data_IF_807060138173
#
_entry.id   IF_807060138173
#
_cell.length_a   1.000
_cell.length_b   1.000
_cell.length_c   1.000
_cell.angle_alpha   90.00
_cell.angle_beta   90.00
_cell.angle_gamma   90.00
#
_symmetry.space_group_name_H-M   'P 1'
#
loop_
_entity.id
_entity.type
_entity.pdbx_description
1 polymer ?
#
# COMPACT_ATOMS: atom_id res chain seq x y z
N UNK A 1 7.85 0.07 31.62
CA UNK A 1 8.00 0.59 30.63
C UNK A 1 7.52 -0.79 29.98
N UNK A 2 6.92 -0.93 29.14
CA UNK A 2 6.57 -1.68 28.36
C UNK A 2 7.56 -2.04 27.13
N UNK A 3 7.93 -3.23 26.47
CA UNK A 3 8.57 -3.11 25.21
C UNK A 3 7.59 -3.42 24.28
N UNK A 4 7.50 -2.20 23.60
CA UNK A 4 6.92 -2.45 22.25
C UNK A 4 7.25 -3.98 21.36
N UNK A 5 6.43 -5.05 21.42
CA UNK A 5 6.91 -6.57 21.03
C UNK A 5 6.44 -6.09 19.23
N UNK A 6 7.19 -5.31 18.83
CA UNK A 6 6.79 -5.52 16.79
C UNK A 6 7.76 -7.04 16.78
N UNK A 7 6.81 -7.54 15.65
CA UNK A 7 6.81 -9.23 15.35
C UNK A 7 6.96 -9.27 13.91
N UNK A 8 8.16 -8.65 13.43
CA UNK A 8 8.63 -8.87 11.70
C UNK A 8 8.50 -10.55 11.16
N UNK A 9 7.49 -10.92 10.87
CA UNK A 9 7.04 -12.12 10.51
C UNK A 9 7.93 -12.43 8.40
N UNK A 10 8.97 -12.40 8.32
CA UNK A 10 8.98 -12.71 6.80
C UNK A 10 9.31 -14.20 6.66
N UNK A 11 8.03 -14.54 6.45
CA UNK A 11 7.92 -16.15 6.26
C UNK A 11 8.19 -16.09 4.31
N UNK A 12 9.40 -16.03 3.89
CA UNK A 12 9.72 -16.54 2.85
C UNK A 12 9.53 -18.49 2.64
N UNK A 13 8.18 -18.38 2.84
CA UNK A 13 7.78 -19.41 2.31
C UNK A 13 8.67 -20.25 0.29
N UNK A 14 9.63 -21.07 1.55
CA UNK A 14 10.08 -22.41 0.75
C UNK A 14 8.90 -23.24 1.60
N UNK A 15 8.24 -23.82 0.61
CA UNK A 15 7.20 -24.97 1.10
C UNK A 15 6.20 -25.50 2.21
N UNK A 16 6.32 -24.48 2.61
CA UNK A 16 5.36 -25.32 4.15
C UNK A 16 3.85 -24.49 3.81
N UNK A 17 2.75 -25.36 3.50
CA UNK A 17 1.31 -24.83 3.22
C UNK A 17 0.33 -24.73 4.49
N UNK A 18 0.77 -24.32 5.57
CA UNK A 18 0.11 -24.42 7.22
C UNK A 18 1.37 -23.20 7.43
N UNK A 19 0.58 -21.95 8.18
CA UNK A 19 1.56 -21.29 9.05
C UNK A 19 1.35 -22.28 10.19
N UNK A 20 2.51 -21.70 11.06
CA UNK A 20 2.05 -22.40 12.49
C UNK A 20 1.12 -21.80 13.25
N UNK A 21 0.40 -22.33 13.21
CA UNK A 21 -0.90 -21.75 13.97
C UNK A 21 -0.79 -21.67 15.11
N UNK A 22 0.48 -21.49 16.08
CA UNK A 22 1.25 -22.14 17.77
C UNK A 22 2.05 -20.66 17.67
N UNK A 23 2.17 -19.91 17.17
CA UNK A 23 2.54 -18.44 17.39
C UNK A 23 1.92 -17.18 17.84
N UNK A 24 0.72 -16.69 17.44
CA UNK A 24 -0.14 -15.75 17.31
C UNK A 24 -0.76 -15.90 19.24
N UNK A 25 -1.24 -17.31 19.19
CA UNK A 25 -1.99 -17.47 20.25
C UNK A 25 -1.04 -16.82 21.74
N UNK A 26 0.37 -17.10 21.95
CA UNK A 26 1.24 -17.17 22.85
C UNK A 26 1.58 -15.44 22.70
N UNK A 27 1.14 -14.64 21.92
CA UNK A 27 2.10 -13.47 21.96
C UNK A 27 0.57 -12.27 22.44
N UNK A 28 0.19 -12.12 23.14
CA UNK A 28 -0.93 -11.53 23.86
C UNK A 28 -1.41 -9.85 23.46
N UNK A 29 0.62 -9.36 23.63
CA UNK A 29 0.82 -8.17 23.31
C UNK A 29 0.82 -7.78 22.28
N UNK A 30 0.84 -8.48 20.85
CA UNK A 30 1.30 -8.09 19.97
C UNK A 30 0.41 -7.21 18.86
N UNK A 31 1.06 -6.07 18.80
CA UNK A 31 0.72 -4.54 18.10
C UNK A 31 0.67 -4.43 17.08
N UNK A 32 1.93 -5.23 16.08
CA UNK A 32 1.91 -5.15 14.59
C UNK A 32 2.32 -6.68 13.92
N UNK A 33 1.87 -6.88 13.15
CA UNK A 33 1.83 -7.80 12.52
C UNK A 33 2.59 -8.20 10.84
N UNK A 34 2.95 -8.19 10.59
CA UNK A 34 3.70 -8.05 8.79
C UNK A 34 3.80 -9.53 8.32
N UNK A 35 3.12 -9.90 7.27
CA UNK A 35 3.41 -10.91 6.37
C UNK A 35 3.29 -10.77 4.97
N UNK A 36 4.62 -10.86 4.85
CA UNK A 36 5.44 -10.28 3.71
C UNK A 36 5.29 -12.07 2.78
N UNK A 37 4.34 -12.49 2.38
CA UNK A 37 4.09 -13.71 1.27
C UNK A 37 4.59 -13.27 0.39
N UNK A 38 5.52 -14.07 -0.40
CA UNK A 38 6.38 -14.76 -1.85
C UNK A 38 5.28 -15.02 -2.76
N UNK A 39 4.22 -14.51 -3.27
CA UNK A 39 3.10 -15.63 -3.93
C UNK A 39 3.72 -16.41 -5.07
N UNK A 40 3.15 -17.32 -5.58
CA UNK A 40 3.62 -17.92 -7.08
C UNK A 40 2.30 -18.18 -8.02
N UNK A 41 2.41 -17.48 -8.87
CA UNK A 41 1.32 -17.72 -9.72
C UNK A 41 0.91 -19.23 -10.56
N UNK A 42 1.87 -20.24 -9.86
CA UNK A 42 1.35 -21.32 -10.00
C UNK A 42 0.63 -22.55 -8.90
N UNK A 43 0.24 -21.32 -7.82
CA UNK A 43 0.18 -22.29 -6.78
C UNK A 43 -1.50 -21.28 -6.20
N UNK A 44 -2.27 -21.82 -5.46
CA UNK A 44 -3.62 -20.61 -5.27
C UNK A 44 -2.71 -19.68 -4.05
N UNK A 45 -3.63 -18.69 -3.65
CA UNK A 45 -3.09 -17.94 -2.99
C UNK A 45 -2.96 -18.14 -1.57
N UNK A 46 -2.08 -18.51 -0.47
CA UNK A 46 -2.70 -18.48 0.69
C UNK A 46 -3.86 -18.07 1.77
N UNK A 47 -4.79 -18.98 2.43
CA UNK A 47 -5.61 -18.67 2.98
C UNK A 47 -4.88 -18.75 4.54
N UNK A 48 -5.11 -17.69 5.32
CA UNK A 48 -4.67 -17.35 6.69
C UNK A 48 -5.53 -17.60 7.49
N UNK A 49 -6.70 -17.28 6.94
CA UNK A 49 -7.88 -17.29 7.97
C UNK A 49 -9.56 -17.86 7.59
N UNK A 50 -9.46 -19.61 6.78
CA UNK A 50 -10.21 -20.09 6.58
C UNK A 50 -11.70 -20.14 6.83
N UNK A 51 -12.82 -19.92 6.02
CA UNK A 51 -13.78 -19.57 6.85
C UNK A 51 -14.44 -20.45 8.04
N UNK A 52 -14.14 -22.03 7.79
CA UNK A 52 -14.41 -23.02 9.20
C UNK A 52 -13.61 -23.09 10.15
N UNK A 53 -12.11 -22.40 10.09
CA UNK A 53 -11.47 -22.67 11.48
C UNK A 53 -11.32 -21.38 12.08
N UNK A 54 -12.36 -22.02 13.38
CA UNK A 54 -12.24 -21.34 14.80
C UNK A 54 -11.19 -21.49 15.15
N UNK A 55 -10.35 -20.69 15.57
CA UNK A 55 -9.27 -20.67 15.91
C UNK A 55 -9.19 -19.22 17.36
N UNK A 56 -8.88 -19.53 18.40
CA UNK A 56 -9.14 -18.78 19.71
C UNK A 56 -7.44 -17.89 19.77
N UNK A 57 -7.51 -17.45 18.73
CA UNK A 57 -6.38 -16.42 18.57
C UNK A 57 -6.34 -14.88 19.29
N UNK A 58 -6.24 -14.20 20.16
CA UNK A 58 -6.12 -13.11 20.69
C UNK A 58 -5.45 -12.09 19.63
N UNK A 59 -5.81 -11.34 18.92
CA UNK A 59 -5.36 -10.31 18.00
C UNK A 59 -5.98 -9.01 18.48
N UNK A 60 -6.60 -8.46 19.71
CA UNK A 60 -7.55 -7.59 20.18
C UNK A 60 -6.70 -6.49 20.41
N UNK A 61 -4.77 -6.46 20.52
CA UNK A 61 -4.02 -5.46 20.94
C UNK A 61 -3.46 -5.13 19.43
N UNK A 62 -3.94 -5.87 18.31
CA UNK A 62 -3.14 -5.53 17.17
C UNK A 62 -3.63 -3.89 16.87
N UNK A 63 -2.85 -3.18 16.55
CA UNK A 63 -2.93 -1.87 15.87
C UNK A 63 -2.22 -1.77 14.73
N UNK A 64 -1.56 -2.54 14.06
CA UNK A 64 -0.98 -2.54 12.58
C UNK A 64 -1.08 -3.28 12.25
N UNK A 65 -1.52 -4.11 10.73
CA UNK A 65 -1.71 -5.01 9.87
C UNK A 65 -1.05 -4.53 8.38
N UNK A 66 -0.04 -5.75 8.23
CA UNK A 66 0.48 -5.61 7.04
C UNK A 66 0.71 -6.74 6.14
N UNK A 67 -0.26 -7.28 4.95
CA UNK A 67 -0.36 -8.34 3.84
C UNK A 67 0.20 -8.18 2.76
N UNK A 68 1.03 -9.02 2.52
CA UNK A 68 0.99 -9.06 0.79
C UNK A 68 0.21 -10.40 0.13
N UNK A 69 -0.17 -10.14 -0.92
CA UNK A 69 -1.03 -11.05 -1.94
C UNK A 69 -2.16 -12.06 -0.85
N UNK A 70 -2.68 -11.13 0.03
CA UNK A 70 -4.18 -11.38 0.91
C UNK A 70 -5.10 -12.24 -0.52
N UNK A 71 -5.46 -13.48 0.09
CA UNK A 71 -6.78 -13.88 -0.61
C UNK A 71 -8.00 -13.24 -0.33
N UNK A 72 -8.81 -12.87 -1.51
CA UNK A 72 -9.89 -12.08 -1.21
C UNK A 72 -11.42 -12.83 -0.83
N UNK A 73 -11.14 -13.92 -0.90
CA UNK A 73 -11.72 -14.94 0.47
C UNK A 73 -11.63 -14.85 1.75
N UNK A 74 -10.43 -14.44 1.58
CA UNK A 74 -9.67 -14.90 3.29
C UNK A 74 -10.10 -14.02 5.00
N UNK A 75 -11.08 -14.79 5.19
CA UNK A 75 -11.25 -14.52 6.31
C UNK A 75 -10.73 -13.70 7.71
N UNK A 76 -9.46 -13.21 7.56
CA UNK A 76 -8.82 -12.54 8.59
C UNK A 76 -8.74 -11.27 8.81
N UNK A 77 -9.23 -10.60 7.69
CA UNK A 77 -9.55 -9.06 7.69
C UNK A 77 -11.23 -8.79 8.54
N UNK A 78 -12.01 -9.99 8.75
CA UNK A 78 -13.28 -9.72 9.70
C UNK A 78 -12.51 -10.07 11.07
N UNK A 79 -11.70 -10.73 10.98
CA UNK A 79 -11.02 -10.99 12.55
C UNK A 79 -10.58 -9.83 12.77
N UNK A 80 -9.85 -8.94 12.22
CA UNK A 80 -9.40 -7.95 12.69
C UNK A 80 -9.45 -6.70 13.56
N UNK A 81 -9.14 -6.68 14.77
CA UNK A 81 -9.93 -5.78 15.59
C UNK A 81 -10.16 -4.25 14.94
N UNK A 82 -11.37 -3.83 15.18
CA UNK A 82 -11.46 -2.50 14.64
C UNK A 82 -10.90 -1.32 15.38
N UNK A 83 -9.98 -1.04 16.14
CA UNK A 83 -9.38 0.00 16.73
C UNK A 83 -8.25 -0.32 15.88
N UNK A 84 -7.59 -1.00 14.93
CA UNK A 84 -6.81 -1.04 14.13
C UNK A 84 -6.18 0.53 13.59
N UNK A 85 -5.05 1.00 13.64
CA UNK A 85 -4.81 2.12 13.20
C UNK A 85 -4.08 2.28 11.83
N UNK A 86 -2.94 1.37 11.12
CA UNK A 86 -2.36 1.06 9.88
C UNK A 86 -2.93 -0.28 9.68
N UNK A 87 -3.37 -0.21 8.29
CA UNK A 87 -3.42 -1.24 6.96
C UNK A 87 -2.79 -1.49 6.20
N UNK A 88 -1.70 -2.21 5.70
CA UNK A 88 -0.47 -1.88 4.16
C UNK A 88 -1.51 -3.47 3.71
N UNK A 89 -2.52 -3.55 2.27
CA UNK A 89 -2.23 -4.62 1.54
C UNK A 89 -1.49 -4.77 -0.29
N UNK A 90 -0.54 -4.91 0.52
CA UNK A 90 0.64 -4.93 -0.40
C UNK A 90 0.98 -6.25 -1.41
N UNK A 91 2.14 -5.84 -2.33
CA UNK A 91 2.61 -7.18 -3.19
C UNK A 91 4.07 -6.98 -2.58
N UNK A 92 4.63 -8.16 -2.67
CA UNK A 92 5.76 -8.70 -2.10
C UNK A 92 6.81 -9.67 -3.33
N UNK A 93 7.66 -9.52 -3.77
CA UNK A 93 8.80 -8.16 -4.34
C UNK A 93 7.42 -7.40 -4.67
N UNK A 94 7.88 -5.98 -4.16
CA UNK A 94 6.84 -4.74 -5.17
C UNK A 94 6.65 -4.78 -6.84
N UNK A 95 5.79 -4.93 -6.98
CA UNK A 95 5.64 -5.13 -8.61
C UNK A 95 6.05 -3.90 -9.58
N UNK A 96 6.35 -2.94 -8.86
CA UNK A 96 7.29 -1.93 -9.92
C UNK A 96 8.74 -2.22 -9.83
N UNK A 97 9.30 -2.82 -8.74
CA UNK A 97 10.44 -3.51 -9.12
C UNK A 97 10.77 -4.41 -9.76
N UNK A 98 10.84 -4.19 -11.52
CA UNK A 98 11.48 -4.80 -11.89
C UNK A 98 13.02 -5.12 -11.92
N UNK A 99 13.74 -6.64 -11.78
CA UNK A 99 15.46 -6.35 -11.59
C UNK A 99 15.77 -7.86 -12.61
N UNK A 100 16.32 -7.30 -13.45
CA UNK A 100 16.76 -8.30 -14.62
C UNK A 100 17.38 -9.71 -14.09
N UNK A 101 18.22 -9.42 -12.36
CA UNK A 101 18.45 -10.79 -11.54
C UNK A 101 17.31 -11.40 -10.98
N UNK A 102 16.18 -10.98 -10.82
CA UNK A 102 14.60 -11.55 -10.88
C UNK A 102 14.48 -12.22 -11.95
N UNK A 103 14.82 -13.40 -12.51
CA UNK A 103 14.09 -13.94 -13.66
C UNK A 103 13.25 -14.96 -12.95
N UNK A 104 12.01 -14.29 -12.25
CA UNK A 104 10.78 -14.65 -12.07
C UNK A 104 9.64 -14.53 -13.07
N UNK A 105 9.67 -15.34 -13.95
CA UNK A 105 8.80 -14.87 -15.23
C UNK A 105 7.47 -14.87 -14.60
N UNK A 106 7.03 -14.69 -13.52
CA UNK A 106 5.37 -15.16 -13.15
C UNK A 106 5.29 -14.27 -11.97
N UNK A 107 4.88 -12.98 -12.67
CA UNK A 107 3.81 -11.62 -11.29
C UNK A 107 2.94 -12.49 -11.45
N UNK A 108 2.52 -12.50 -9.93
CA UNK A 108 1.23 -13.00 -9.03
C UNK A 108 0.23 -11.97 -9.43
N UNK A 109 -0.89 -12.25 -9.33
CA UNK A 109 -1.96 -11.18 -9.75
C UNK A 109 -2.05 -10.19 -8.96
N UNK A 110 -1.47 -9.12 -8.91
CA UNK A 110 -1.91 -8.09 -7.97
C UNK A 110 -3.73 -7.98 -7.94
N UNK A 111 -4.19 -7.84 -6.48
CA UNK A 111 -5.86 -7.59 -6.69
C UNK A 111 -6.06 -6.77 -7.31
N UNK A 112 -7.61 -6.80 -7.83
CA UNK A 112 -8.36 -5.85 -8.52
C UNK A 112 -8.98 -4.90 -7.74
N UNK A 113 -9.21 -3.65 -8.34
CA UNK A 113 -10.07 -3.10 -7.44
C UNK A 113 -11.10 -3.35 -6.81
N UNK A 114 -11.99 -4.72 -7.07
CA UNK A 114 -13.62 -5.00 -6.62
C UNK A 114 -12.87 -5.89 -5.57
N UNK A 115 -11.84 -6.57 -5.88
CA UNK A 115 -11.26 -8.16 -4.66
C UNK A 115 -10.83 -6.40 -3.42
N UNK A 116 -9.72 -5.58 -3.87
CA UNK A 116 -9.37 -4.96 -2.62
C UNK A 116 -10.05 -4.56 -2.08
N UNK A 117 -11.25 -3.89 -2.46
CA UNK A 117 -13.00 -3.07 -2.03
C UNK A 117 -13.19 -4.11 -0.89
N UNK A 118 -13.88 -5.08 -1.75
CA UNK A 118 -13.84 -6.84 -1.09
C UNK A 118 -13.54 -6.87 0.64
N UNK A 119 -12.24 -7.26 0.53
CA UNK A 119 -11.60 -7.11 1.38
C UNK A 119 -10.99 -6.25 2.91
N UNK A 120 -11.40 -5.08 2.30
CA UNK A 120 -12.08 -3.51 2.60
C UNK A 120 -12.84 -3.17 3.60
N UNK A 121 -14.13 -3.55 3.01
CA UNK A 121 -15.46 -3.86 3.70
C UNK A 121 -15.49 -4.74 4.52
N UNK A 122 -15.24 -5.63 4.83
CA UNK A 122 -15.26 -7.12 5.84
C UNK A 122 -15.40 -6.63 6.96
N UNK A 123 -15.02 -5.33 7.57
CA UNK A 123 -14.71 -4.95 8.79
C UNK A 123 -14.79 -3.46 9.20
N UNK A 124 -15.87 -2.93 9.59
CA UNK A 124 -15.44 -1.43 10.01
C UNK A 124 -13.83 -0.70 10.84
N UNK A 125 -13.40 -0.42 10.30
CA UNK A 125 -12.06 -0.03 10.88
C UNK A 125 -12.23 1.65 10.89
N UNK A 126 -12.41 1.70 12.06
CA UNK A 126 -13.10 3.50 12.33
C UNK A 126 -11.81 3.97 13.26
N UNK A 127 -10.45 3.54 13.74
CA UNK A 127 -9.96 4.24 13.74
C UNK A 127 -8.54 4.22 12.74
N UNK A 128 -8.79 3.73 11.76
CA UNK A 128 -7.72 3.87 10.42
C UNK A 128 -7.23 5.01 10.40
N UNK A 129 -6.12 5.55 10.91
CA UNK A 129 -5.11 6.56 10.36
C UNK A 129 -4.28 6.43 9.18
N UNK A 130 -3.90 4.98 8.77
CA UNK A 130 -2.97 4.73 7.63
C UNK A 130 -3.24 3.64 7.18
N UNK A 131 -3.49 3.87 5.58
CA UNK A 131 -3.97 3.14 4.23
C UNK A 131 -2.70 2.90 3.22
N UNK A 132 -2.42 1.75 3.17
CA UNK A 132 -1.46 1.14 1.75
C UNK A 132 -1.83 0.18 1.20
N UNK A 133 -2.45 0.67 0.17
CA UNK A 133 -3.11 -0.84 -1.25
C UNK A 133 -2.63 -0.25 -2.42
N UNK A 134 -2.55 -1.59 -2.74
CA UNK A 134 -1.80 -1.97 -4.09
C UNK A 134 -2.70 -2.45 -4.63
N UNK A 135 -3.43 -2.21 -6.28
CA UNK A 135 -4.32 -3.16 -7.17
C UNK A 135 -3.82 -2.92 -8.03
N UNK A 136 -4.74 -3.56 -9.39
CA UNK A 136 -4.66 -3.99 -10.36
C UNK A 136 -6.20 -2.84 -11.35
N UNK A 137 -6.67 -1.92 -11.59
CA UNK A 137 -7.43 -1.41 -12.24
C UNK A 137 -8.46 -2.40 -13.11
N UNK A 138 -9.72 -2.13 -12.57
CA UNK A 138 -10.63 -2.90 -12.99
C UNK A 138 -12.22 -2.18 -13.49
N UNK A 139 -13.49 -2.37 -13.84
CA UNK A 139 -14.86 -1.70 -13.46
C UNK A 139 -15.24 -1.21 -11.81
N UNK A 140 -14.39 -1.72 -11.32
CA UNK A 140 -14.68 -1.19 -9.94
C UNK A 140 -13.80 0.14 -8.73
N UNK A 141 -12.82 0.33 -10.08
CA UNK A 141 -11.72 1.43 -9.77
C UNK A 141 -12.60 2.69 -8.87
N UNK A 142 -13.36 3.09 -9.53
CA UNK A 142 -14.20 4.80 -8.89
C UNK A 142 -14.61 4.33 -7.98
N UNK A 143 -15.55 3.20 -7.68
CA UNK A 143 -16.19 2.74 -6.60
C UNK A 143 -15.48 2.29 -4.98
N UNK A 144 -13.60 1.71 -5.86
CA UNK A 144 -13.74 1.23 -4.62
C UNK A 144 -12.74 3.25 -3.97
N UNK A 145 -12.54 3.98 -4.96
CA UNK A 145 -11.99 5.29 -4.56
C UNK A 145 -13.04 6.32 -3.85
N UNK A 146 -14.22 5.96 -4.03
CA UNK A 146 -15.34 6.30 -3.15
C UNK A 146 -15.41 5.75 -1.57
N UNK A 147 -15.40 4.81 -2.05
CA UNK A 147 -15.73 3.57 -0.88
C UNK A 147 -14.71 4.14 0.65
N UNK A 148 -13.42 3.83 0.01
CA UNK A 148 -11.87 4.48 0.41
C UNK A 148 -12.39 6.02 1.71
N UNK A 149 -12.96 6.98 0.67
CA UNK A 149 -13.05 8.16 1.05
C UNK A 149 -13.93 8.16 1.94
N UNK A 150 -14.97 7.41 1.77
CA UNK A 150 -16.86 7.12 3.02
C UNK A 150 -15.98 6.19 4.03
N UNK A 151 -15.61 5.20 4.18
CA UNK A 151 -15.36 4.36 5.26
C UNK A 151 -14.31 4.60 6.07
N UNK A 152 -13.18 5.82 5.77
CA UNK A 152 -12.04 6.03 6.45
C UNK A 152 -11.71 7.45 6.81
N UNK A 153 -12.78 8.03 7.34
CA UNK A 153 -12.62 9.67 7.57
C UNK A 153 -11.37 10.00 8.09
N UNK A 154 -10.89 9.24 9.11
CA UNK A 154 -9.98 9.40 10.08
C UNK A 154 -8.66 9.55 9.57
N UNK A 155 -8.30 8.74 7.89
CA UNK A 155 -7.11 8.64 7.85
C UNK A 155 -6.33 10.08 7.29
N UNK A 156 -5.12 9.81 7.79
CA UNK A 156 -4.10 10.59 8.13
C UNK A 156 -2.84 10.40 6.92
N UNK A 157 -2.78 9.27 6.34
CA UNK A 157 -1.95 8.84 5.38
C UNK A 157 -2.31 7.66 4.29
N UNK A 158 -2.77 8.03 3.18
CA UNK A 158 -2.52 7.14 2.27
C UNK A 158 -1.48 6.70 1.02
N UNK A 159 -1.18 5.92 1.03
CA UNK A 159 -0.24 5.36 -0.21
C UNK A 159 -0.80 4.26 -0.81
N UNK A 160 -1.06 4.58 -2.36
CA UNK A 160 -1.72 4.10 -3.68
C UNK A 160 -0.79 3.69 -4.87
N UNK A 161 -0.57 2.04 -4.57
CA UNK A 161 0.04 1.87 -6.11
C UNK A 161 -1.14 1.13 -7.10
N UNK A 162 -1.30 1.94 -7.61
CA UNK A 162 -2.52 1.86 -8.99
C UNK A 162 -1.73 1.25 -10.25
N UNK A 163 -2.02 -0.18 -10.53
CA UNK A 163 -1.60 -0.71 -11.85
C UNK A 163 -2.85 -0.62 -13.36
N UNK A 164 -2.34 -0.10 -14.09
CA UNK A 164 -3.13 -0.17 -15.18
C UNK A 164 -3.38 -1.61 -15.34
N UNK A 165 -5.06 -2.06 -15.98
CA UNK A 165 -5.10 -3.58 -16.33
C UNK A 165 -4.58 -3.49 -17.84
N UNK A 166 -4.38 -2.48 -18.97
CA UNK A 166 -3.94 -2.54 -20.11
C UNK A 166 -3.21 -1.27 -20.69
N UNK A 167 -2.29 -0.95 -21.44
CA UNK A 167 -1.12 0.39 -22.14
C UNK A 167 -2.30 1.43 -22.64
N UNK A 168 -3.89 1.16 -22.78
CA UNK A 168 -4.65 2.35 -23.34
C UNK A 168 -5.49 3.20 -21.79
N UNK A 169 -5.07 2.81 -20.68
CA UNK A 169 -5.87 3.50 -19.58
C UNK A 169 -5.15 4.85 -19.36
N UNK A 170 -6.05 5.46 -19.08
CA UNK A 170 -5.44 6.93 -19.21
C UNK A 170 -5.04 7.38 -17.35
N UNK A 171 -3.96 8.03 -17.15
CA UNK A 171 -4.29 8.60 -15.55
C UNK A 171 -5.56 9.30 -15.55
N UNK A 172 -5.88 8.40 -14.42
CA UNK A 172 -7.66 9.16 -14.03
C UNK A 172 -7.05 10.17 -12.71
N UNK A 173 -5.82 10.90 -12.33
CA UNK A 173 -5.74 11.45 -11.56
C UNK A 173 -6.40 12.47 -10.87
N UNK A 174 -7.06 13.42 -11.76
CA UNK A 174 -7.76 14.09 -11.10
C UNK A 174 -9.00 13.71 -10.53
N UNK A 175 -9.50 12.53 -11.29
CA UNK A 175 -10.75 12.10 -10.64
C UNK A 175 -10.14 11.16 -9.50
N UNK A 176 -9.35 10.27 -9.61
CA UNK A 176 -8.94 10.12 -8.02
C UNK A 176 -8.97 11.28 -6.90
N UNK A 177 -7.93 12.46 -7.33
CA UNK A 177 -7.93 13.48 -6.17
C UNK A 177 -9.28 14.01 -6.30
N UNK A 178 -9.99 14.60 -6.71
CA UNK A 178 -11.72 14.99 -6.52
C UNK A 178 -12.23 13.99 -5.23
N UNK A 179 -12.00 12.65 -6.13
CA UNK A 179 -12.93 12.05 -5.01
C UNK A 179 -11.86 12.00 -3.30
N UNK A 180 -10.70 11.53 -3.36
CA UNK A 180 -9.90 11.89 -1.72
C UNK A 180 -9.83 13.12 -1.55
N UNK A 181 -10.48 14.21 -2.00
CA UNK A 181 -10.38 15.36 -1.49
C UNK A 181 -11.50 15.62 -0.11
N UNK A 182 -12.55 14.61 -0.20
CA UNK A 182 -13.19 14.21 1.17
C UNK A 182 -12.34 14.46 2.48
N UNK A 183 -11.43 13.08 2.24
CA UNK A 183 -10.75 12.71 3.25
C UNK A 183 -10.25 13.96 3.82
N UNK A 184 -10.77 15.10 4.72
CA UNK A 184 -10.18 16.18 5.64
C UNK A 184 -9.34 15.94 6.40
N UNK A 185 -8.49 14.76 7.24
CA UNK A 185 -8.07 14.93 8.38
C UNK A 185 -6.79 14.42 6.99
N UNK A 186 -6.56 13.91 5.83
CA UNK A 186 -5.24 13.74 5.40
C UNK A 186 -4.41 14.35 5.31
N UNK A 187 -3.29 13.57 5.40
CA UNK A 187 -1.92 14.92 5.85
C UNK A 187 -0.71 14.31 5.07
N UNK A 188 -0.99 12.82 4.75
CA UNK A 188 0.33 12.65 3.50
C UNK A 188 -0.55 12.00 2.61
N UNK A 189 -0.05 12.27 1.13
CA UNK A 189 -0.69 10.85 0.13
C UNK A 189 0.16 10.88 -0.77
N UNK A 190 0.42 9.57 -0.87
CA UNK A 190 1.37 9.01 -2.17
C UNK A 190 0.77 8.29 -3.23
N UNK A 191 1.40 8.68 -4.24
CA UNK A 191 0.78 8.07 -5.44
C UNK A 191 1.53 7.18 -6.50
N UNK A 192 1.69 6.05 -6.21
CA UNK A 192 2.10 5.47 -7.72
C UNK A 192 0.82 5.42 -8.57
N UNK A 193 1.25 6.35 -9.54
CA UNK A 193 -0.05 5.72 -10.87
C UNK A 193 0.95 5.31 -11.71
N UNK A 194 0.91 4.16 -12.22
CA UNK A 194 2.28 3.74 -12.91
C UNK A 194 1.39 3.97 -14.87
N UNK A 195 1.99 4.34 -15.50
CA UNK A 195 1.70 4.67 -16.97
C UNK A 195 1.15 3.23 -18.13
N UNK A 196 1.53 2.10 -17.83
CA UNK A 196 1.72 0.92 -18.31
C UNK A 196 1.48 -0.22 -17.58
N UNK A 197 1.02 -1.06 -18.09
CA UNK A 197 0.54 -2.48 -17.13
C UNK A 197 1.29 -3.25 -16.64
N UNK A 198 2.24 -2.99 -17.48
CA UNK A 198 3.78 -3.59 -17.09
C UNK A 198 4.71 -2.65 -16.54
N UNK A 199 5.79 -2.43 -15.38
CA UNK A 199 6.62 -1.51 -15.16
C UNK A 199 7.41 -1.73 -16.28
N UNK A 200 7.88 -1.21 -17.26
CA UNK A 200 9.20 -0.83 -18.94
C UNK A 200 10.36 -1.51 -18.03
N UNK A 201 11.43 -2.27 -18.65
CA UNK A 201 12.46 -2.66 -18.74
C UNK A 201 13.31 -1.19 -18.60
N UNK A 202 13.35 0.09 -19.47
CA UNK A 202 13.83 1.03 -19.30
C UNK A 202 12.88 2.08 -18.60
N UNK A 203 13.51 2.24 -17.47
CA UNK A 203 12.94 3.60 -16.68
C UNK A 203 12.99 4.80 -17.12
N UNK A 204 11.50 5.09 -17.62
CA UNK A 204 11.81 6.25 -18.35
C UNK A 204 11.35 7.53 -17.21
N UNK A 205 12.46 7.97 -16.88
CA UNK A 205 12.57 9.22 -15.64
C UNK A 205 11.31 10.24 -16.49
N UNK A 206 10.54 10.62 -15.21
CA UNK A 206 9.31 11.47 -15.46
C UNK A 206 10.23 12.88 -14.78
N UNK A 207 9.69 13.67 -15.90
CA UNK A 207 10.42 14.68 -15.45
C UNK A 207 10.06 15.64 -14.10
N UNK A 208 10.61 16.30 -13.00
CA UNK A 208 10.30 17.14 -11.97
C UNK A 208 9.04 17.75 -12.30
N UNK A 209 9.67 18.27 -13.48
CA UNK A 209 8.37 19.88 -13.60
C UNK A 209 6.68 18.79 -14.33
N UNK A 210 6.54 17.72 -14.66
CA UNK A 210 4.95 17.17 -14.53
C UNK A 210 4.69 16.28 -13.76
N UNK A 211 5.84 16.36 -12.70
CA UNK A 211 5.41 15.92 -11.19
C UNK A 211 5.36 16.98 -10.65
N UNK A 212 5.13 18.51 -10.49
CA UNK A 212 5.30 19.64 -10.26
C UNK A 212 3.95 19.88 -10.92
N UNK A 213 3.14 19.27 -12.16
CA UNK A 213 2.03 20.03 -12.22
C UNK A 213 0.92 19.16 -11.54
N UNK A 214 1.76 18.08 -11.54
CA UNK A 214 0.35 16.96 -11.02
C UNK A 214 0.58 17.00 -9.43
N UNK A 215 1.43 17.68 -8.43
CA UNK A 215 1.66 18.29 -7.45
C UNK A 215 0.86 19.42 -7.12
N UNK A 216 0.53 20.13 -8.04
CA UNK A 216 -0.43 21.52 -8.03
C UNK A 216 -1.90 21.13 -8.15
N UNK A 217 -2.06 20.00 -9.09
CA UNK A 217 -3.34 19.63 -9.64
C UNK A 217 -3.87 18.89 -7.85
N UNK A 218 -3.04 18.16 -7.60
CA UNK A 218 -3.54 17.41 -5.73
C UNK A 218 -3.59 18.22 -5.15
N UNK A 219 -2.65 19.70 -4.81
CA UNK A 219 -2.87 20.86 -4.07
C UNK A 219 -3.98 21.31 -4.05
N UNK A 220 -4.69 21.96 -5.11
CA UNK A 220 -5.69 21.96 -5.64
C UNK A 220 -6.86 21.52 -5.53
N UNK A 221 -7.40 20.68 -5.54
CA UNK A 221 -8.15 19.61 -5.17
C UNK A 221 -8.35 19.81 -3.44
N UNK A 222 -6.88 19.59 -3.58
CA UNK A 222 -7.31 19.26 -1.44
C UNK A 222 -7.33 20.77 -0.70
N UNK A 223 -7.67 21.92 -1.31
CA UNK A 223 -7.49 23.10 -1.01
C UNK A 223 -8.00 23.37 0.35
N UNK A 224 -9.33 22.62 0.39
CA UNK A 224 -10.17 22.49 1.99
C UNK A 224 -9.55 21.38 2.84
N UNK A 225 -8.72 20.82 2.39
CA UNK A 225 -8.19 19.97 3.64
C UNK A 225 -6.82 19.91 4.59
N UNK A 226 -6.17 18.97 5.13
CA UNK A 226 -4.80 18.92 6.22
C UNK A 226 -3.71 18.59 4.97
N UNK A 227 -3.75 18.46 4.15
CA UNK A 227 -2.91 17.84 3.51
C UNK A 227 -2.25 18.13 3.14
N UNK A 228 -0.52 18.23 3.46
CA UNK A 228 0.52 19.48 3.51
C UNK A 228 1.75 18.25 2.79
N UNK A 229 1.66 17.11 2.50
CA UNK A 229 2.78 15.99 1.46
C UNK A 229 1.71 15.67 0.62
N UNK A 230 2.43 15.94 -0.62
CA UNK A 230 1.96 14.63 -1.74
C UNK A 230 3.12 13.92 -2.35
N UNK A 231 3.36 12.99 -2.56
CA UNK A 231 4.47 12.44 -2.85
C UNK A 231 4.04 11.44 -4.60
N UNK A 232 5.23 11.36 -4.83
CA UNK A 232 5.15 10.93 -6.58
C UNK A 232 6.22 9.32 -6.46
N UNK A 233 5.75 8.01 -6.80
CA UNK A 233 6.58 7.09 -7.20
C UNK A 233 7.73 7.36 -8.05
N UNK A 234 9.25 7.66 -8.03
CA UNK A 234 10.21 7.80 -8.84
C UNK A 234 10.93 6.68 -8.94
N UNK A 235 11.27 6.02 -10.34
CA UNK A 235 12.36 5.20 -10.11
C UNK A 235 13.29 5.50 -11.07
N UNK A 236 14.29 5.09 -10.52
CA UNK A 236 15.67 5.32 -11.74
C UNK A 236 16.45 4.17 -11.46
N UNK A 237 17.32 3.41 -12.09
CA UNK A 237 17.94 2.41 -12.49
C UNK A 237 18.60 1.74 -11.18
N UNK A 238 18.81 2.54 -9.98
CA UNK A 238 19.51 2.07 -9.01
C UNK A 238 18.84 2.29 -7.89
N UNK A 239 17.66 3.16 -7.78
CA UNK A 239 16.93 3.33 -6.65
C UNK A 239 15.39 3.76 -6.69
N UNK A 240 14.45 3.24 -5.87
CA UNK A 240 13.36 3.66 -5.93
C UNK A 240 12.83 4.22 -4.88
N UNK A 241 12.13 5.94 -5.30
CA UNK A 241 11.86 7.02 -3.90
C UNK A 241 11.21 7.95 -4.27
N UNK A 242 10.33 8.20 -2.66
CA UNK A 242 8.92 8.99 -3.18
C UNK A 242 10.02 10.18 -3.22
N UNK A 243 9.54 10.95 -4.28
CA UNK A 243 9.58 12.26 -5.16
C UNK A 243 8.21 13.10 -3.58
N UNK A 244 8.59 14.31 -3.62
CA UNK A 244 7.62 14.67 -2.41
C UNK A 244 7.63 16.27 -2.39
N UNK A 245 6.63 16.49 -2.50
CA UNK A 245 6.22 17.74 -2.43
C UNK A 245 5.43 18.49 -1.22
N UNK A 246 5.91 19.50 -0.90
CA UNK A 246 5.16 20.07 0.72
C UNK A 246 3.76 21.82 0.03
N UNK A 247 2.93 21.20 1.06
CA UNK A 247 2.27 21.96 0.40
C UNK A 247 1.64 23.58 1.82
N UNK A 248 2.65 24.55 1.47
CA UNK A 248 2.53 25.18 2.55
C UNK A 248 0.83 25.96 2.61
N UNK A 249 0.59 26.52 3.87
CA UNK A 249 -1.06 26.89 4.18
C UNK A 249 -1.09 28.85 4.53
N UNK A 250 -1.45 29.41 4.19
CA UNK A 250 -1.96 30.33 4.83
C UNK A 250 -2.95 30.27 6.61
N UNK A 251 -3.01 31.34 7.33
CA UNK A 251 -3.69 30.93 8.29
C UNK A 251 -5.37 31.19 7.86
N UNK A 252 -5.61 30.84 7.17
CA UNK A 252 -7.31 30.94 6.47
C UNK A 252 -7.31 29.24 6.06
N UNK A 253 -6.12 28.49 5.84
CA UNK A 253 -5.84 27.36 5.06
C UNK A 253 -6.11 27.41 3.30
N UNK A 254 -5.85 28.32 3.22
CA UNK A 254 -5.30 28.42 1.54
C UNK A 254 -4.04 28.12 1.18
N UNK A 255 -3.96 27.77 0.17
CA UNK A 255 -2.33 27.35 -0.07
C UNK A 255 -1.48 27.83 -0.64
N UNK A 256 -0.37 28.41 -0.25
CA UNK A 256 -0.01 29.33 -0.72
C UNK A 256 1.55 28.56 -1.25
N UNK A 257 2.27 27.91 -1.44
CA UNK A 257 3.34 27.24 -2.09
C UNK A 257 3.24 25.63 -2.18
N UNK A 258 3.58 25.40 -3.42
CA UNK A 258 3.87 24.17 -3.30
C UNK A 258 5.41 23.51 -3.90
N UNK A 259 5.90 23.08 -2.88
CA UNK A 259 7.56 22.98 -3.31
C UNK A 259 8.39 21.42 -3.31
N UNK A 260 9.40 21.27 -4.17
CA UNK A 260 9.91 20.30 -4.85
C UNK A 260 11.03 20.15 -3.28
N UNK A 261 11.26 19.18 -2.56
CA UNK A 261 12.39 18.55 -1.69
C UNK A 261 12.87 17.49 -2.55
N UNK A 262 14.16 18.06 -2.74
CA UNK A 262 14.93 17.42 -3.68
C UNK A 262 15.74 15.76 -3.31
N UNK A 263 16.05 16.04 -1.66
CA UNK A 263 16.68 14.73 -0.89
C UNK A 263 15.32 14.78 -0.23
N UNK A 264 14.27 14.26 -0.42
CA UNK A 264 12.93 13.63 0.50
C UNK A 264 13.51 13.00 1.49
N UNK A 265 13.15 13.11 2.86
CA UNK A 265 13.20 12.07 4.49
C UNK A 265 12.79 10.70 3.78
N UNK A 266 12.28 10.26 2.88
CA UNK A 266 11.69 8.94 2.30
C UNK A 266 12.82 8.47 1.10
N UNK A 267 13.75 8.70 1.28
CA UNK A 267 15.18 8.63 0.28
C UNK A 267 15.42 7.16 0.70
N UNK A 268 14.76 6.44 1.93
CA UNK A 268 15.39 5.13 2.30
C UNK A 268 14.35 4.08 2.80
N UNK A 269 13.37 4.60 2.45
CA UNK A 269 12.69 3.30 2.66
C UNK A 269 12.06 2.08 1.87
N UNK A 270 12.94 2.21 1.05
CA UNK A 270 13.04 1.48 0.11
C UNK A 270 13.65 -0.12 0.03
N UNK A 271 14.48 0.33 1.52
CA UNK A 271 15.96 -0.79 1.81
C UNK A 271 15.21 -2.00 2.00
N UNK A 272 13.76 -2.71 2.71
CA UNK A 272 13.09 -3.50 3.34
C UNK A 272 12.72 -4.16 1.94
N UNK A 273 13.37 -4.30 0.59
CA UNK A 273 12.56 -4.55 -0.20
C UNK A 273 13.59 -5.63 -1.32
N UNK A 274 14.88 -5.34 -0.77
CA UNK A 274 16.07 -6.50 -1.55
C UNK A 274 15.95 -7.96 -0.38
N UNK A 275 14.97 -8.50 -1.26
CA UNK A 275 14.79 -10.30 -1.17
C UNK A 275 16.46 -10.66 -0.54
N UNK A 276 16.96 -11.69 -0.11
CA UNK A 276 18.23 -12.59 0.31
C UNK A 276 18.71 -12.81 -0.94
N UNK A 277 19.68 -12.10 -1.21
CA UNK A 277 20.69 -12.01 -2.55
C UNK A 277 20.94 -13.68 -2.47
N UNK A 278 20.72 -14.44 -3.85
CA UNK A 278 21.18 -15.70 -3.81
C UNK A 278 22.25 -15.67 -3.35
N UNK A 279 23.02 -16.60 -2.51
CA UNK A 279 24.51 -16.95 -2.04
C UNK A 279 24.89 -17.81 -3.94
N UNK A 280 25.69 -17.02 -3.91
CA UNK A 280 26.45 -17.60 -5.59
C UNK A 280 26.94 -19.00 -5.23
N UNK A 281 26.16 -20.01 -5.59
CA UNK A 281 26.24 -20.93 -5.95
C UNK A 281 27.70 -21.55 -6.05
N UNK A 282 28.85 -21.37 -5.41
CA UNK A 282 30.19 -21.96 -5.55
C UNK A 282 30.29 -23.31 -5.69
#
# INVERSE_FOLDING_TARGET
MAMSSEVHLIWILSWSRRLPSLSLAVMPSLTSLTLKLAQSTYLPPLLLWPRDLRRDVNISNLRQFTISYPHPDDEIFAHLPPELLSISVRDSPRYFIYNKCVMAPNRTPVLSGTDLLRILNTQAFIALERLEIVYRVDSGDPQMMESIADMFPELRFLEIHRYPSDDSEKSALKEIVTTLSRLKNLRVLRLNLHPTSHPPFEVILESLDVLGERAQIVADAFALSQLSEVAFLRRNYYHNYWATWYIDRDPHGGVTNVWYERKSTHYNEFYDEMGPVPRRRR
#
